data_IF_194560929244
#
_entry.id   IF_194560929244
#
_cell.length_a   1.000
_cell.length_b   1.000
_cell.length_c   1.000
_cell.angle_alpha   90.00
_cell.angle_beta   90.00
_cell.angle_gamma   90.00
#
_symmetry.space_group_name_H-M   'P 1'
#
loop_
_entity.id
_entity.type
_entity.pdbx_description
1 polymer ?
#
# COMPACT_ATOMS: atom_id res chain seq x y z
N UNK A 1 1.95 9.04 -7.90
CA UNK A 1 0.97 8.26 -8.72
C UNK A 1 -0.18 9.01 -7.43
N UNK A 2 0.08 7.78 -6.81
CA UNK A 2 -0.76 8.04 -4.96
C UNK A 2 -1.34 9.61 -4.96
N UNK A 3 0.10 10.40 -4.13
CA UNK A 3 -0.22 11.97 -4.31
C UNK A 3 -1.15 12.89 -4.88
N UNK A 4 -1.47 12.37 -6.60
CA UNK A 4 -1.74 12.42 -7.49
C UNK A 4 -3.07 12.31 -7.75
N UNK A 5 -3.70 11.68 -7.30
CA UNK A 5 -5.13 10.46 -7.20
C UNK A 5 -4.72 9.94 -8.96
N UNK A 6 -3.32 9.56 -9.16
CA UNK A 6 -3.30 8.82 -10.33
C UNK A 6 -3.43 7.53 -10.33
N UNK A 7 -4.83 6.73 -9.84
CA UNK A 7 -4.89 5.51 -8.60
C UNK A 7 -4.76 4.21 -10.51
N UNK A 8 -4.93 4.77 -11.54
CA UNK A 8 -5.33 3.67 -12.79
C UNK A 8 -3.79 3.27 -13.01
N UNK A 9 -2.47 4.31 -13.09
CA UNK A 9 -1.25 4.13 -13.42
C UNK A 9 -0.73 3.46 -12.20
N UNK A 10 -1.23 3.50 -11.10
CA UNK A 10 -0.33 3.09 -10.24
C UNK A 10 -0.76 1.64 -9.84
N UNK A 11 -2.20 1.03 -10.03
CA UNK A 11 -2.64 -0.22 -10.04
C UNK A 11 -1.87 -1.07 -11.08
N UNK A 12 -1.42 -0.34 -12.26
CA UNK A 12 -0.76 -0.65 -13.44
C UNK A 12 0.86 -1.07 -13.21
N UNK A 13 1.21 -0.68 -11.72
CA UNK A 13 2.61 -1.33 -11.10
C UNK A 13 2.40 -2.87 -10.72
N UNK A 14 1.10 -3.26 -10.18
CA UNK A 14 0.89 -4.17 -9.43
C UNK A 14 0.98 -5.28 -10.61
N UNK A 15 1.17 -6.66 -10.56
CA UNK A 15 0.90 -7.83 -11.07
C UNK A 15 -0.33 -8.47 -11.36
N UNK A 16 -1.04 -9.02 -12.19
CA UNK A 16 -2.54 -9.79 -11.95
C UNK A 16 -2.58 -10.05 -10.53
N UNK A 17 -1.85 -11.06 -10.47
CA UNK A 17 -1.86 -12.16 -9.37
C UNK A 17 -1.00 -11.36 -8.42
N UNK A 18 -1.44 -10.36 -7.29
CA UNK A 18 -0.86 -9.22 -6.83
C UNK A 18 -1.42 -9.05 -4.78
N UNK A 19 -0.77 -9.00 -4.13
CA UNK A 19 -1.36 -8.75 -2.64
C UNK A 19 -0.98 -7.35 -2.39
N UNK A 20 -2.12 -6.17 -1.92
CA UNK A 20 -1.54 -5.58 -0.85
C UNK A 20 -2.09 -5.97 0.77
N UNK A 21 -0.89 -5.82 1.27
CA UNK A 21 -1.46 -6.17 2.88
C UNK A 21 -0.93 -5.03 3.88
N UNK A 22 -1.82 -4.72 4.77
CA UNK A 22 -1.21 -4.50 6.05
C UNK A 22 -1.32 -5.15 7.13
N UNK A 23 -0.52 -5.69 7.88
CA UNK A 23 -1.25 -6.12 9.07
C UNK A 23 -1.70 -5.25 10.59
N UNK A 24 -2.29 -6.17 11.11
CA UNK A 24 -2.94 -5.34 12.55
C UNK A 24 -2.17 -5.78 13.73
N UNK A 25 -1.11 -6.39 13.45
CA UNK A 25 -0.16 -6.95 14.79
C UNK A 25 0.93 -6.77 14.24
N UNK A 26 2.27 -6.01 15.15
CA UNK A 26 3.04 -6.40 14.89
C UNK A 26 4.12 -7.71 14.89
N UNK A 27 4.46 -7.79 13.72
CA UNK A 27 5.67 -9.26 13.47
C UNK A 27 4.48 -9.89 12.57
N UNK A 28 3.20 -9.46 12.46
CA UNK A 28 2.44 -10.35 11.77
C UNK A 28 2.87 -11.33 10.20
N UNK A 29 3.01 -12.62 10.44
CA UNK A 29 4.01 -13.67 9.82
C UNK A 29 2.87 -13.98 8.58
N UNK A 30 1.16 -14.04 8.57
CA UNK A 30 0.00 -14.83 8.34
C UNK A 30 -0.71 -14.15 8.32
N UNK A 31 -1.54 -13.35 6.95
CA UNK A 31 -2.94 -12.96 7.20
C UNK A 31 -3.91 -13.90 7.01
N UNK A 32 -3.86 -15.01 6.68
CA UNK A 32 -4.97 -16.34 6.83
C UNK A 32 -5.40 -16.69 7.85
N UNK A 33 -4.16 -16.49 8.92
CA UNK A 33 -4.86 -16.94 10.17
C UNK A 33 -4.84 -15.98 11.57
N UNK A 34 -5.04 -13.95 10.95
CA UNK A 34 -4.82 -13.30 11.69
C UNK A 34 -5.54 -12.10 10.81
N UNK A 35 -6.33 -11.41 11.78
CA UNK A 35 -7.18 -9.77 11.09
C UNK A 35 -5.64 -9.27 10.72
N UNK A 36 -6.06 -8.88 9.09
CA UNK A 36 -5.51 -7.57 8.72
C UNK A 36 -6.05 -6.13 8.63
N UNK A 37 -5.52 -5.20 8.57
CA UNK A 37 -5.95 -4.04 8.60
C UNK A 37 -6.28 -3.82 6.81
N UNK A 38 -5.45 -3.83 6.31
CA UNK A 38 -6.24 -4.71 4.54
C UNK A 38 -5.10 -5.69 4.12
N UNK A 39 -5.82 -6.56 3.52
CA UNK A 39 -5.44 -7.84 2.84
C UNK A 39 -6.17 -8.01 1.80
N UNK A 40 -5.87 -7.29 0.69
CA UNK A 40 -6.36 -6.72 -0.78
C UNK A 40 -5.88 -7.70 -1.95
N UNK A 41 -6.26 -8.16 -2.58
CA UNK A 41 -6.13 -8.67 -3.98
C UNK A 41 -6.31 -7.62 -5.07
N UNK A 42 -6.13 -8.40 -6.28
CA UNK A 42 -6.28 -7.36 -7.38
C UNK A 42 -7.71 -6.64 -7.63
N UNK A 43 -8.56 -7.36 -7.16
CA UNK A 43 -9.91 -6.93 -7.65
C UNK A 43 -10.21 -6.11 -6.62
N UNK A 44 -10.85 -6.31 -5.18
CA UNK A 44 -10.54 -5.47 -3.97
C UNK A 44 -9.50 -4.13 -4.28
N UNK A 45 -8.39 -3.75 -4.20
CA UNK A 45 -7.88 -2.89 -5.01
C UNK A 45 -9.15 -2.00 -5.85
N UNK A 46 -8.90 -2.69 -7.22
CA UNK A 46 -9.81 -2.18 -8.04
C UNK A 46 -10.79 -1.86 -7.63
N UNK A 47 -11.85 -1.99 -6.98
CA UNK A 47 -12.77 -1.98 -5.99
C UNK A 47 -13.04 -0.72 -5.10
N UNK A 48 -11.78 -0.50 -4.70
CA UNK A 48 -11.43 0.41 -3.66
C UNK A 48 -11.12 1.93 -4.47
N UNK A 49 -10.13 1.78 -5.43
CA UNK A 49 -9.55 2.70 -6.43
C UNK A 49 -11.26 3.18 -7.12
N UNK A 50 -12.13 2.27 -7.75
CA UNK A 50 -13.68 2.73 -8.20
C UNK A 50 -14.19 3.90 -7.20
N UNK A 51 -14.16 3.03 -6.00
CA UNK A 51 -15.09 3.86 -4.75
C UNK A 51 -14.23 4.97 -4.65
N UNK A 52 -12.73 5.44 -4.59
CA UNK A 52 -12.20 6.86 -4.35
C UNK A 52 -12.71 7.46 -5.51
N UNK A 53 -12.37 7.43 -6.70
CA UNK A 53 -12.81 7.90 -7.96
C UNK A 53 -14.05 8.86 -7.85
N UNK A 54 -15.33 7.56 -7.31
CA UNK A 54 -16.40 8.06 -7.84
C UNK A 54 -17.16 9.40 -6.90
N UNK A 55 -16.06 9.48 -5.67
CA UNK A 55 -16.39 10.70 -4.87
C UNK A 55 -17.86 10.51 -4.41
N UNK A 56 -18.67 9.86 -4.58
CA UNK A 56 -19.91 10.06 -3.74
C UNK A 56 -20.42 9.07 -2.18
N UNK A 57 -18.94 8.99 -2.15
CA UNK A 57 -19.43 8.61 -0.66
C UNK A 57 -18.86 9.70 0.23
N UNK A 58 -19.83 9.51 1.08
CA UNK A 58 -20.29 11.19 2.14
C UNK A 58 -18.47 11.42 2.80
N UNK A 59 -17.90 10.42 3.57
CA UNK A 59 -16.23 10.52 3.68
C UNK A 59 -15.68 11.21 3.00
N UNK A 60 -15.57 10.65 1.72
CA UNK A 60 -14.95 11.77 0.60
C UNK A 60 -15.44 12.86 -0.10
N UNK A 61 -16.43 13.32 0.51
CA UNK A 61 -16.81 14.86 0.13
C UNK A 61 -15.81 16.25 0.26
N UNK A 62 -14.87 15.88 1.24
CA UNK A 62 -13.77 16.45 1.05
C UNK A 62 -12.45 16.06 0.70
N UNK A 63 -11.87 16.48 -0.74
CA UNK A 63 -10.52 16.19 -1.22
C UNK A 63 -9.43 15.97 0.02
N UNK A 64 -9.28 14.64 -0.19
CA UNK A 64 -7.94 14.08 0.57
C UNK A 64 -6.80 14.68 0.22
N UNK A 65 -5.94 14.97 0.97
CA UNK A 65 -4.59 15.10 -0.16
C UNK A 65 -2.96 14.19 1.15
N UNK A 66 -2.75 13.49 0.18
CA UNK A 66 -1.61 12.98 0.88
C UNK A 66 0.17 13.39 0.15
N UNK A 67 1.11 13.02 1.42
CA UNK A 67 2.37 12.83 0.70
C UNK A 67 3.15 11.98 1.05
N UNK A 68 3.52 10.92 0.31
CA UNK A 68 4.78 9.75 0.56
C UNK A 68 5.99 10.26 0.33
N UNK A 69 6.98 10.14 1.55
CA UNK A 69 8.07 10.42 1.62
C UNK A 69 8.43 8.65 2.01
N UNK A 70 9.48 8.41 0.81
CA UNK A 70 10.51 7.13 0.95
C UNK A 70 11.76 7.18 1.26
N UNK A 71 12.35 6.45 1.70
CA UNK A 71 13.99 6.44 2.20
C UNK A 71 14.47 5.89 1.05
N UNK A 72 15.50 5.62 0.70
CA UNK A 72 16.30 4.97 0.00
C UNK A 72 16.06 3.21 0.33
N UNK A 73 15.99 2.70 -0.76
CA UNK A 73 15.70 1.47 -1.06
C UNK A 73 16.72 0.48 -1.02
N UNK A 74 16.65 -0.92 -0.08
CA UNK A 74 17.62 -1.70 0.32
C UNK A 74 16.80 -2.69 -0.70
N UNK A 75 18.17 -3.97 -0.98
CA UNK A 75 17.69 -5.44 -2.44
C UNK A 75 17.58 -6.03 -0.50
N UNK A 76 16.70 -7.01 -0.28
CA UNK A 76 16.60 -7.47 0.73
C UNK A 76 16.36 -9.26 0.11
N UNK A 77 16.39 -9.49 -0.59
CA UNK A 77 16.52 -10.84 -1.07
C UNK A 77 16.21 -10.90 -3.09
N UNK A 78 16.99 -11.92 -3.21
CA UNK A 78 16.83 -12.27 -4.81
C UNK A 78 17.07 -13.48 -5.29
N UNK A 79 16.15 -13.58 -5.79
CA UNK A 79 15.85 -15.38 -6.75
C UNK A 79 16.52 -15.28 -8.30
N UNK A 80 17.62 -15.87 -8.52
CA UNK A 80 18.85 -15.61 -9.43
C UNK A 80 18.13 -16.58 -10.79
N UNK A 81 17.11 -17.60 -10.71
CA UNK A 81 16.32 -18.21 -11.72
C UNK A 81 15.10 -17.18 -12.54
N UNK A 82 14.50 -17.03 -11.13
CA UNK A 82 13.26 -15.93 -11.87
C UNK A 82 13.64 -14.72 -11.96
N UNK A 83 14.74 -14.50 -11.60
CA UNK A 83 15.38 -12.77 -11.38
C UNK A 83 14.41 -11.79 -10.19
N UNK A 84 13.46 -12.50 -9.59
CA UNK A 84 12.65 -12.08 -8.28
C UNK A 84 13.04 -11.46 -7.35
N UNK A 85 12.58 -9.94 -7.10
CA UNK A 85 13.58 -9.48 -6.08
C UNK A 85 12.55 -8.91 -4.75
N UNK A 86 13.01 -8.59 -3.40
CA UNK A 86 12.02 -8.43 -2.36
C UNK A 86 12.95 -6.98 -1.99
N UNK A 87 12.53 -6.19 -2.04
CA UNK A 87 13.06 -4.24 -1.63
C UNK A 87 12.31 -3.79 -0.32
N UNK A 88 12.80 -3.51 0.29
CA UNK A 88 12.61 -3.06 1.51
C UNK A 88 12.70 -1.29 1.68
N UNK A 89 11.99 -0.70 2.07
CA UNK A 89 12.01 1.05 2.59
C UNK A 89 11.02 1.53 3.41
N UNK A 90 11.94 2.52 4.39
CA UNK A 90 10.88 3.39 5.41
C UNK A 90 10.51 4.54 4.86
N UNK A 91 8.86 4.53 5.04
CA UNK A 91 8.37 5.91 4.87
C UNK A 91 7.33 6.59 5.63
N UNK A 92 7.72 8.06 5.50
CA UNK A 92 6.12 8.84 6.11
C UNK A 92 5.72 9.22 5.44
N UNK A 93 4.43 9.12 5.49
CA UNK A 93 3.51 9.79 4.92
C UNK A 93 1.74 10.33 5.44
N UNK A 94 2.24 11.61 5.25
CA UNK A 94 1.41 12.67 5.78
C UNK A 94 0.03 12.20 4.84
N UNK A 95 -1.46 12.76 5.07
CA UNK A 95 -2.99 12.74 5.10
C UNK A 95 -3.11 14.10 5.50
N UNK A 96 -3.84 14.64 5.09
CA UNK A 96 -4.78 15.98 5.34
C UNK A 96 -6.27 15.63 4.88
N UNK A 97 -7.08 16.01 5.67
CA UNK A 97 -8.47 15.80 5.47
C UNK A 97 -8.99 17.15 6.52
N UNK A 98 -10.00 17.89 6.11
CA UNK A 98 -10.95 18.96 7.17
C UNK A 98 -10.19 19.65 8.09
N UNK A 99 -9.25 20.18 7.49
CA UNK A 99 -8.15 20.78 8.46
C UNK A 99 -7.53 19.85 9.68
N UNK A 100 -7.79 18.51 9.62
CA UNK A 100 -6.82 17.64 10.24
C UNK A 100 -5.93 16.87 9.70
N UNK A 101 -4.51 16.76 10.01
CA UNK A 101 -3.47 15.81 9.42
C UNK A 101 -3.31 14.92 10.13
N UNK A 102 -3.37 13.71 9.33
CA UNK A 102 -2.76 12.40 9.70
C UNK A 102 -1.34 11.53 9.58
N UNK A 103 -0.73 11.17 10.60
CA UNK A 103 1.01 10.60 9.84
C UNK A 103 0.80 9.24 9.68
N UNK A 104 1.21 8.58 8.96
CA UNK A 104 1.98 6.84 9.32
C UNK A 104 3.04 7.09 8.85
N UNK A 105 3.68 5.99 9.68
CA UNK A 105 5.24 5.46 9.54
C UNK A 105 5.57 4.25 9.71
N UNK A 106 6.29 4.16 8.84
CA UNK A 106 6.48 2.43 9.19
C UNK A 106 7.69 2.12 8.12
N UNK A 107 7.52 0.88 7.56
CA UNK A 107 8.39 0.35 6.34
C UNK A 107 7.08 -0.25 5.23
N UNK A 108 7.85 0.10 4.53
CA UNK A 108 7.02 -1.12 3.01
C UNK A 108 8.52 -2.47 2.44
N UNK A 109 7.69 -3.57 2.67
CA UNK A 109 8.42 -4.62 1.51
C UNK A 109 7.83 -4.81 0.31
N UNK A 110 8.39 -5.10 -0.34
CA UNK A 110 7.73 -5.18 -2.10
C UNK A 110 8.21 -6.68 -2.34
N UNK A 111 7.55 -7.43 -2.71
CA UNK A 111 8.01 -8.16 -3.69
C UNK A 111 7.48 -8.35 -5.33
N UNK A 112 8.92 -7.86 -5.97
CA UNK A 112 8.53 -7.73 -7.36
C UNK A 112 8.92 -8.99 -8.33
N UNK A 113 7.83 -9.02 -9.11
CA UNK A 113 8.17 -10.21 -10.48
C UNK A 113 8.78 -9.71 -10.80
N UNK A 114 9.52 -10.13 -11.92
CA UNK A 114 10.20 -9.73 -13.67
C UNK A 114 9.42 -10.47 -14.29
N UNK A 115 8.96 -9.45 -15.38
CA UNK A 115 8.15 -10.22 -16.47
C UNK A 115 8.80 -9.36 -17.92
N UNK A 116 9.37 -10.08 -18.06
CA UNK A 116 10.19 -9.63 -19.53
C UNK A 116 11.27 -8.63 -18.68
N UNK A 117 11.27 -6.84 -19.20
CA UNK A 117 12.54 -6.15 -18.47
C UNK A 117 11.43 -5.43 -17.97
N UNK A 118 10.42 -5.62 -17.18
CA UNK A 118 9.75 -4.40 -15.98
C UNK A 118 9.51 -5.72 -14.93
N UNK A 119 9.70 -5.31 -13.71
CA UNK A 119 9.36 -5.21 -12.64
C UNK A 119 7.90 -4.99 -12.06
N UNK A 120 7.30 -6.29 -12.21
CA UNK A 120 5.18 -5.64 -11.44
C UNK A 120 4.98 -6.16 -9.97
N UNK A 121 4.35 -5.32 -9.10
CA UNK A 121 4.23 -5.59 -7.50
C UNK A 121 3.54 -6.82 -7.14
N UNK A 122 3.70 -7.87 -6.68
CA UNK A 122 3.36 -9.08 -6.67
C UNK A 122 2.94 -9.32 -5.22
N UNK A 123 3.37 -8.74 -4.35
CA UNK A 123 3.33 -7.84 -2.73
C UNK A 123 3.72 -6.73 -2.17
N UNK A 124 3.01 -6.05 -1.81
CA UNK A 124 3.14 -4.60 -0.91
C UNK A 124 2.91 -4.94 0.11
N UNK A 125 3.52 -5.36 0.69
CA UNK A 125 3.36 -5.36 2.45
C UNK A 125 3.47 -3.88 3.07
N UNK A 126 2.82 -3.41 3.74
CA UNK A 126 2.72 -2.14 4.58
C UNK A 126 2.72 -2.01 6.35
N UNK A 127 3.88 -2.00 7.18
CA UNK A 127 4.04 -2.38 8.54
C UNK A 127 3.80 -1.43 9.24
N UNK A 128 2.97 -0.86 9.44
CA UNK A 128 3.12 -0.02 10.61
C UNK A 128 3.29 0.40 11.70
N UNK A 129 3.97 1.29 12.22
CA UNK A 129 4.70 1.30 13.30
C UNK A 129 3.44 1.56 14.59
N UNK A 130 2.47 2.17 14.36
CA UNK A 130 0.83 1.59 15.34
C UNK A 130 0.11 0.79 14.81
N UNK A 131 0.23 -0.03 14.28
CA UNK A 131 -0.64 -0.88 13.28
C UNK A 131 -1.93 -1.61 14.61
N UNK A 132 -1.22 -1.71 15.71
CA UNK A 132 -2.24 -1.85 16.99
C UNK A 132 -3.32 -1.00 17.28
N UNK A 133 -3.04 0.17 16.95
CA UNK A 133 -3.31 1.47 17.72
C UNK A 133 -4.95 1.30 17.20
N UNK A 134 -5.86 2.05 17.93
CA UNK A 134 -7.32 2.54 16.94
C UNK A 134 -7.20 4.05 16.01
N UNK A 135 -7.64 3.58 14.61
CA UNK A 135 -7.36 4.05 13.84
C UNK A 135 -9.06 4.49 12.86
N UNK A 136 -9.13 5.67 13.29
CA UNK A 136 -10.35 6.31 12.25
C UNK A 136 -10.22 5.45 10.71
N UNK A 137 -11.30 5.75 9.81
CA UNK A 137 -11.59 5.19 8.65
C UNK A 137 -10.20 5.35 7.86
N UNK A 138 -9.13 4.18 7.21
CA UNK A 138 -8.11 4.13 6.61
C UNK A 138 -8.80 4.44 5.24
N UNK A 139 -9.16 5.67 4.21
CA UNK A 139 -9.50 5.54 2.91
C UNK A 139 -8.42 5.69 1.98
N UNK A 140 -7.00 5.63 2.31
CA UNK A 140 -5.89 5.96 1.43
C UNK A 140 -5.46 4.49 1.41
N UNK A 141 -4.42 4.69 0.04
CA UNK A 141 -3.23 3.71 -0.30
C UNK A 141 -2.29 3.84 0.85
N UNK A 142 -1.54 3.49 1.79
CA UNK A 142 -0.38 3.37 2.42
C UNK A 142 0.99 3.37 1.78
#
# INVERSE_FOLDING_TARGET
MLDKGQFDEWLQLFAEQCIYWLPATPEQTDPLKHVSLFYEDRDLMETRVARLQAGSAHALADPLRTSHVTGALTVEGTDNDSGDIIVGTRFLMTEYQRDEQRQFAGSYTYHLRRTDEVYRISLKRVDLINCDSVFEPLQVYI
#
